data_IF_101159204241
#
_entry.id   IF_101159204241
#
_cell.length_a   1.000
_cell.length_b   1.000
_cell.length_c   1.000
_cell.angle_alpha   90.00
_cell.angle_beta   90.00
_cell.angle_gamma   90.00
#
_symmetry.space_group_name_H-M   'P 1'
#
loop_
_entity.id
_entity.type
_entity.pdbx_description
1 polymer ?
#
# COMPACT_ATOMS: atom_id res chain seq x y z
N UNK A 1 7.27 13.85 22.25
CA UNK A 1 6.01 13.29 21.82
C UNK A 1 5.43 14.01 20.89
N UNK A 2 5.56 15.36 20.88
CA UNK A 2 4.57 16.49 19.93
C UNK A 2 5.38 16.39 18.21
N UNK A 3 6.32 16.67 18.17
CA UNK A 3 6.80 16.49 17.25
C UNK A 3 6.43 15.85 16.09
N UNK A 4 6.11 14.44 16.39
CA UNK A 4 5.58 13.29 15.21
C UNK A 4 4.31 14.08 14.54
N UNK A 5 3.49 14.33 15.69
CA UNK A 5 2.05 14.86 15.14
C UNK A 5 2.35 16.38 14.32
N UNK A 6 2.95 17.00 14.77
CA UNK A 6 2.94 18.19 13.79
C UNK A 6 3.04 18.10 12.46
N UNK A 7 4.30 17.04 12.32
CA UNK A 7 5.02 16.61 11.35
C UNK A 7 4.15 16.15 10.52
N UNK A 8 3.71 15.36 10.86
CA UNK A 8 2.90 13.85 10.23
C UNK A 8 1.15 15.31 9.52
N UNK A 9 0.69 15.99 10.18
CA UNK A 9 -0.38 16.95 9.91
C UNK A 9 -0.19 18.26 8.90
N UNK A 10 1.65 18.30 8.64
CA UNK A 10 1.92 19.24 7.53
C UNK A 10 2.20 17.94 6.34
N UNK A 11 2.48 16.95 6.64
CA UNK A 11 2.57 16.22 5.32
C UNK A 11 1.08 15.60 4.67
N UNK A 12 0.48 15.73 5.47
CA UNK A 12 -0.88 15.41 4.88
C UNK A 12 -1.62 15.90 4.49
N UNK A 13 -1.73 17.74 5.23
CA UNK A 13 -1.88 18.77 4.42
C UNK A 13 -1.01 19.06 2.96
N UNK A 14 0.32 18.86 3.00
CA UNK A 14 0.94 19.13 1.81
C UNK A 14 0.30 18.21 0.35
N UNK A 15 -0.12 16.68 0.80
CA UNK A 15 -0.22 16.02 -0.16
C UNK A 15 -1.61 16.00 -0.21
N UNK A 16 -2.07 16.41 0.37
CA UNK A 16 -4.07 16.97 -0.10
C UNK A 16 -3.67 18.43 -0.73
N UNK A 17 -2.98 18.93 -0.57
CA UNK A 17 -2.98 20.67 -1.38
C UNK A 17 -2.62 19.80 -2.72
N UNK A 18 -1.94 19.34 -2.75
CA UNK A 18 -0.85 18.62 -4.54
C UNK A 18 -1.95 18.03 -4.80
N UNK A 19 -2.58 16.97 -4.32
CA UNK A 19 -4.04 16.14 -4.90
C UNK A 19 -5.38 17.35 -5.69
N UNK A 20 -5.17 18.36 -5.29
CA UNK A 20 -6.30 19.79 -5.71
C UNK A 20 -5.90 19.87 -6.86
N UNK A 21 -4.65 20.54 -6.95
CA UNK A 21 -3.56 21.27 -7.96
C UNK A 21 -3.43 20.30 -9.33
N UNK A 22 -3.50 19.01 -9.38
CA UNK A 22 -3.19 17.77 -10.33
C UNK A 22 -4.18 18.00 -10.47
N UNK A 23 -3.50 17.56 -12.14
CA UNK A 23 -5.12 17.77 -13.08
C UNK A 23 -5.27 16.17 -13.23
N UNK A 24 -6.44 15.90 -13.54
CA UNK A 24 -7.33 14.19 -13.58
C UNK A 24 -6.42 13.62 -14.41
N UNK A 25 -5.55 14.25 -15.30
CA UNK A 25 -4.82 12.91 -16.44
C UNK A 25 -3.02 12.57 -15.86
N UNK A 26 -2.82 13.63 -14.52
CA UNK A 26 -1.94 13.80 -14.13
C UNK A 26 -1.83 12.19 -13.07
N UNK A 27 -1.81 11.07 -13.97
CA UNK A 27 -2.03 9.34 -13.33
C UNK A 27 -1.16 9.16 -12.76
N UNK A 28 0.44 9.64 -12.69
CA UNK A 28 1.62 9.11 -12.06
C UNK A 28 1.61 9.91 -10.61
N UNK A 29 1.51 11.34 -10.78
CA UNK A 29 1.52 12.15 -9.48
C UNK A 29 0.75 11.75 -8.58
N UNK A 30 -0.71 11.55 -9.27
CA UNK A 30 -2.24 11.39 -8.63
C UNK A 30 -1.70 9.78 -7.76
N UNK A 31 -1.33 8.73 -8.70
CA UNK A 31 -1.04 7.44 -7.96
C UNK A 31 -0.08 7.95 -6.93
N UNK A 32 1.08 8.12 -6.89
CA UNK A 32 2.42 9.00 -6.09
C UNK A 32 1.63 9.77 -4.53
N UNK A 33 0.65 10.77 -5.07
CA UNK A 33 0.32 11.35 -3.56
C UNK A 33 -0.49 10.54 -2.60
N UNK A 34 -1.27 9.94 -3.40
CA UNK A 34 -2.24 9.37 -2.74
C UNK A 34 -1.22 7.63 -1.84
N UNK A 35 -0.36 7.20 -2.52
CA UNK A 35 0.76 6.43 -1.98
C UNK A 35 1.22 7.44 -0.78
N UNK A 36 1.88 8.05 -0.91
CA UNK A 36 2.87 8.75 0.04
C UNK A 36 1.69 8.96 1.61
N UNK A 37 -0.13 9.33 0.98
CA UNK A 37 -0.88 10.01 2.31
C UNK A 37 -1.02 8.25 2.61
N UNK A 38 -1.60 7.02 1.89
CA UNK A 38 -1.97 6.13 2.53
C UNK A 38 -1.11 5.76 3.22
N UNK A 39 0.62 5.50 3.13
CA UNK A 39 1.70 5.14 4.37
C UNK A 39 1.44 6.20 5.55
N UNK A 40 1.52 7.34 5.10
CA UNK A 40 1.14 7.92 6.40
C UNK A 40 -0.39 7.74 7.27
N UNK A 41 -1.14 7.53 6.78
CA UNK A 41 -2.18 6.87 7.10
C UNK A 41 -2.38 5.82 7.85
N UNK A 42 -1.33 4.84 7.71
CA UNK A 42 -1.05 3.80 8.15
C UNK A 42 -0.29 3.89 9.56
N UNK A 43 0.75 4.90 9.06
CA UNK A 43 1.42 5.40 10.26
C UNK A 43 1.42 5.95 11.59
N UNK A 44 -0.38 6.86 11.45
CA UNK A 44 -0.77 6.90 12.41
C UNK A 44 -2.12 6.03 13.05
N UNK A 45 -1.92 4.98 12.37
CA UNK A 45 -3.11 3.95 12.52
C UNK A 45 -4.64 4.32 12.08
N UNK A 46 -4.68 4.94 11.43
CA UNK A 46 -5.92 5.65 10.75
C UNK A 46 -6.12 4.45 9.70
N UNK A 47 -6.60 3.29 9.34
CA UNK A 47 -6.95 1.98 8.47
C UNK A 47 -7.15 2.33 7.48
N UNK A 48 -8.47 3.00 7.79
CA UNK A 48 -9.19 3.29 6.68
C UNK A 48 -9.36 4.28 5.47
N UNK A 49 -8.33 5.69 6.57
CA UNK A 49 -7.69 6.52 5.69
C UNK A 49 -6.66 5.22 4.66
N UNK A 50 -6.01 4.73 5.70
CA UNK A 50 -4.62 4.40 4.45
C UNK A 50 -5.22 3.43 3.85
N UNK A 51 -6.15 2.60 3.54
CA UNK A 51 -6.93 1.10 2.46
C UNK A 51 -7.61 2.20 1.15
N UNK A 52 -8.26 3.88 1.52
CA UNK A 52 -8.97 4.44 0.93
C UNK A 52 -7.61 4.93 -0.18
N UNK A 53 -6.32 5.44 0.45
CA UNK A 53 -5.58 5.93 -0.32
C UNK A 53 -4.94 5.10 -1.00
N UNK A 54 -4.16 3.81 -0.43
CA UNK A 54 -3.38 3.01 -1.27
C UNK A 54 -4.95 2.41 -2.45
N UNK A 55 -5.84 2.36 -2.07
CA UNK A 55 -6.52 2.00 -3.35
C UNK A 55 -6.74 3.16 -4.27
N UNK A 56 -6.86 4.32 -4.44
CA UNK A 56 -6.63 5.60 -5.14
C UNK A 56 -5.35 5.08 -5.74
N UNK A 57 -4.46 4.75 -5.23
CA UNK A 57 -2.86 5.20 -5.93
C UNK A 57 -2.75 3.47 -6.32
N UNK A 58 -3.55 2.43 -6.42
CA UNK A 58 -3.52 1.11 -7.13
C UNK A 58 -4.26 1.79 -8.32
N UNK A 59 -4.96 2.39 -8.34
CA UNK A 59 -6.16 2.02 -9.64
C UNK A 59 -5.50 3.22 -10.30
N UNK A 60 -4.97 4.17 -10.25
CA UNK A 60 -3.74 5.66 -10.97
C UNK A 60 -2.46 4.61 -11.58
N UNK A 61 -1.83 3.71 -10.71
CA UNK A 61 -0.78 3.24 -11.19
C UNK A 61 -1.04 2.11 -12.19
N UNK A 62 -2.19 1.54 -12.06
CA UNK A 62 -2.92 0.28 -13.48
C UNK A 62 -3.17 1.16 -14.67
N UNK A 63 -3.81 2.39 -14.40
CA UNK A 63 -4.34 3.16 -15.05
C UNK A 63 -3.02 4.00 -16.47
N UNK A 64 -1.60 3.64 -15.53
CA UNK A 64 -0.78 4.18 -15.86
C UNK A 64 0.30 3.02 -16.48
N UNK A 65 -0.02 2.13 -16.38
CA UNK A 65 0.31 0.16 -16.38
C UNK A 65 1.31 0.17 -15.90
N UNK A 66 1.63 0.54 -15.00
CA UNK A 66 2.62 0.91 -14.08
C UNK A 66 1.98 -0.15 -12.41
N UNK A 67 1.83 -1.71 -13.23
CA UNK A 67 1.74 -2.93 -12.54
C UNK A 67 2.53 -3.17 -11.57
N UNK A 68 3.94 -3.11 -11.42
CA UNK A 68 5.00 -3.04 -10.47
C UNK A 68 4.76 -2.31 -9.14
N UNK A 69 4.54 -1.18 -9.00
CA UNK A 69 4.22 -0.07 -7.89
C UNK A 69 2.96 -0.32 -7.67
N UNK A 70 2.01 -0.87 -8.66
CA UNK A 70 0.56 -1.45 -7.51
C UNK A 70 0.65 -2.93 -6.96
N UNK A 71 1.81 -3.48 -7.25
CA UNK A 71 2.36 -4.51 -6.52
C UNK A 71 2.42 -4.22 -5.30
N UNK A 72 3.64 -3.34 -5.29
CA UNK A 72 4.22 -2.92 -4.28
C UNK A 72 3.38 -2.00 -2.83
N UNK A 73 2.44 -1.28 -3.51
CA UNK A 73 1.58 -0.96 -3.05
C UNK A 73 0.68 -2.26 -2.34
N UNK A 74 -0.03 -2.69 -3.15
CA UNK A 74 -0.67 -4.10 -2.95
C UNK A 74 -0.14 -4.69 -1.60
N UNK A 75 1.05 -4.91 -1.30
CA UNK A 75 1.92 -5.60 -0.55
C UNK A 75 1.93 -4.82 1.11
N UNK A 76 1.77 -3.36 0.64
CA UNK A 76 1.87 -2.18 2.08
C UNK A 76 0.36 -2.64 2.63
N UNK A 77 -0.80 -2.77 1.42
CA UNK A 77 -2.04 -2.96 1.73
C UNK A 77 -2.32 -4.30 2.66
N UNK A 78 -1.39 -5.19 2.15
CA UNK A 78 -1.58 -6.76 3.14
C UNK A 78 -0.96 -6.79 4.72
N UNK A 79 0.40 -5.42 4.64
CA UNK A 79 0.72 -5.31 6.13
C UNK A 79 -0.28 -4.59 6.81
N UNK A 80 -0.97 -3.49 6.29
CA UNK A 80 -1.86 -3.04 6.69
C UNK A 80 -2.92 -3.69 7.45
N UNK A 81 -3.37 -4.81 6.81
CA UNK A 81 -4.54 -5.52 7.41
C UNK A 81 -4.32 -6.52 8.15
N UNK A 82 -2.96 -7.15 7.40
CA UNK A 82 -2.11 -8.05 8.91
C UNK A 82 -2.44 -7.54 10.51
N UNK A 83 -2.02 -6.17 10.44
CA UNK A 83 -1.61 -5.44 11.50
C UNK A 83 -3.45 -5.13 12.17
N UNK A 84 -3.96 -5.15 11.50
CA UNK A 84 -5.80 -5.03 11.58
C UNK A 84 -5.85 -6.35 12.49
N UNK A 85 -5.32 -7.41 12.09
CA UNK A 85 -5.98 -8.79 12.38
C UNK A 85 -6.66 -9.16 11.11
N UNK A 86 -7.14 -8.56 9.71
CA UNK A 86 -7.80 -8.93 8.73
C UNK A 86 -7.40 -9.87 8.09
N UNK A 87 -6.89 -10.91 8.68
CA UNK A 87 -6.20 -12.23 8.10
C UNK A 87 -6.29 -12.51 6.50
N UNK A 88 -7.97 -13.02 6.17
CA UNK A 88 -8.42 -13.17 4.83
C UNK A 88 -8.01 -11.67 3.84
N UNK A 89 -7.97 -11.00 4.47
CA UNK A 89 -8.08 -9.75 3.09
C UNK A 89 -6.80 -9.49 2.98
N UNK A 90 -5.86 -9.58 4.28
CA UNK A 90 -4.17 -9.49 3.85
C UNK A 90 -3.75 -9.99 3.41
N UNK A 91 -4.13 -11.51 2.70
CA UNK A 91 -3.55 -13.26 2.15
C UNK A 91 -4.06 -12.60 0.77
N UNK A 92 -5.11 -12.41 0.32
CA UNK A 92 -5.38 -11.78 -0.76
C UNK A 92 -4.96 -10.81 -1.60
N UNK A 93 -4.41 -9.68 -0.74
CA UNK A 93 -3.78 -8.34 -1.08
C UNK A 93 -2.49 -8.85 -1.33
N UNK A 94 -2.19 -9.93 -0.78
CA UNK A 94 -0.08 -10.62 -0.44
C UNK A 94 -0.34 -11.12 -1.98
N UNK A 95 -1.06 -12.67 -2.01
CA UNK A 95 -1.15 -12.93 -3.15
C UNK A 95 -1.29 -12.32 -4.59
N UNK A 96 -2.14 -11.39 -4.70
CA UNK A 96 -2.02 -9.89 -5.75
C UNK A 96 -0.83 -9.42 -6.06
N UNK A 97 -0.23 -9.03 -4.84
CA UNK A 97 1.54 -8.59 -4.90
C UNK A 97 2.09 -9.52 -5.50
N UNK A 98 2.55 -10.95 -5.14
CA UNK A 98 2.99 -11.76 -5.49
C UNK A 98 3.30 -12.13 -7.16
N UNK A 99 1.59 -12.54 -7.19
CA UNK A 99 1.58 -12.26 -8.88
C UNK A 99 1.79 -11.48 -9.83
N UNK A 100 2.12 -9.98 -9.23
CA UNK A 100 2.72 -9.11 -10.22
C UNK A 100 3.93 -9.11 -9.85
N UNK A 101 4.17 -9.23 -9.08
CA UNK A 101 6.17 -9.66 -9.27
C UNK A 101 6.84 -11.16 -9.70
N UNK A 102 5.79 -11.76 -9.82
CA UNK A 102 6.26 -12.85 -10.70
C UNK A 102 6.55 -12.57 -12.32
N UNK A 103 5.35 -11.49 -12.74
CA UNK A 103 5.36 -11.01 -14.52
C UNK A 103 6.63 -9.96 -14.46
N UNK A 104 7.54 -9.33 -13.39
CA UNK A 104 8.39 -8.60 -13.59
C UNK A 104 9.71 -9.51 -13.06
N UNK A 105 10.76 -10.29 -13.90
CA UNK A 105 11.40 -11.11 -14.07
C UNK A 105 13.02 -10.65 -13.78
N UNK A 106 12.93 -9.86 -13.37
CA UNK A 106 14.55 -9.13 -13.28
C UNK A 106 14.18 -7.98 -12.48
N UNK A 107 14.86 -7.87 -11.15
CA UNK A 107 14.35 -6.78 -9.96
C UNK A 107 13.26 -6.59 -9.15
N UNK A 108 12.63 -7.59 -9.31
CA UNK A 108 11.34 -7.90 -8.39
C UNK A 108 11.54 -9.05 -7.20
N UNK A 109 13.01 -9.72 -7.67
CA UNK A 109 13.03 -10.70 -6.53
C UNK A 109 13.21 -10.32 -5.26
N UNK A 110 13.55 -9.46 -4.79
CA UNK A 110 13.25 -8.65 -2.98
C UNK A 110 12.45 -8.25 -2.89
N UNK A 111 11.10 -8.31 -3.64
CA UNK A 111 9.91 -7.64 -3.44
C UNK A 111 9.13 -8.72 -3.41
N UNK A 112 8.95 -10.20 -4.30
CA UNK A 112 9.03 -11.29 -4.42
C UNK A 112 9.06 -12.64 -3.12
N UNK A 113 10.36 -12.15 -2.32
CA UNK A 113 10.74 -12.95 -1.54
C UNK A 113 9.89 -12.20 -0.42
N UNK A 114 9.65 -11.38 -0.04
CA UNK A 114 9.11 -10.71 0.98
C UNK A 114 7.33 -10.94 0.38
N UNK A 115 7.10 -10.79 -0.28
CA UNK A 115 5.51 -11.18 -0.37
C UNK A 115 5.38 -12.68 -0.13
N UNK A 116 6.48 -13.47 -0.63
CA UNK A 116 6.11 -15.05 -0.05
C UNK A 116 6.34 -15.02 1.49
N UNK A 117 7.18 -14.70 1.82
CA UNK A 117 7.08 -14.45 3.24
C UNK A 117 6.19 -14.05 3.97
N UNK A 118 5.30 -12.87 3.85
CA UNK A 118 4.05 -12.16 4.02
C UNK A 118 2.90 -13.52 3.63
N UNK A 119 2.63 -14.14 2.94
CA UNK A 119 1.57 -15.20 2.98
C UNK A 119 1.84 -16.52 3.92
N UNK A 120 3.28 -16.47 3.69
CA UNK A 120 3.87 -18.14 4.94
C UNK A 120 3.30 -17.60 6.14
N UNK A 121 3.42 -16.39 6.76
CA UNK A 121 3.53 -15.59 7.98
C UNK A 121 1.99 -16.02 8.24
N UNK A 122 1.29 -14.96 7.12
CA UNK A 122 -0.37 -15.32 7.55
C UNK A 122 -1.22 -16.40 7.70
N UNK A 123 -0.66 -17.21 6.88
CA UNK A 123 -1.33 -18.75 6.82
C UNK A 123 -0.92 -19.19 8.17
N UNK A 124 0.49 -19.25 8.60
CA UNK A 124 1.05 -19.77 9.90
C UNK A 124 0.34 -19.11 10.69
N UNK A 125 -0.11 -18.10 10.91
CA UNK A 125 -1.28 -17.02 12.19
C UNK A 125 -2.84 -17.88 11.76
N UNK A 126 -2.94 -17.58 10.79
CA UNK A 126 -4.41 -17.93 10.48
C UNK A 126 -4.63 -19.28 11.41
N UNK A 127 -3.53 -20.42 11.06
CA UNK A 127 -3.78 -21.93 11.49
C UNK A 127 -3.98 -22.06 12.78
N UNK A 128 -2.54 -20.67 13.01
CA UNK A 128 -2.64 -21.19 14.96
C UNK A 128 -3.92 -20.19 15.85
N UNK A 129 -4.96 -19.52 14.88
CA UNK A 129 -6.39 -19.19 15.49
C UNK A 129 -7.55 -19.77 15.08
N UNK A 130 -7.25 -21.33 14.95
CA UNK A 130 -8.38 -22.15 14.98
C UNK A 130 -7.95 -22.89 16.15
#
# INVERSE_FOLDING_TARGET
>A
MFINCSIINEAVKYYHNALELLPDNAVNDLAAAHHQLGNIYYEVGDLEQALYHFSEAIRYMEMAGNIYEAGKTRRNVAIALQDANRLPDALEYARAALRHFQSYPQGAEADRQKAEGLIKNLILFYIQSL
#
